data_IF_531232568431
#
_entry.id   IF_531232568431
#
_cell.length_a   1.000
_cell.length_b   1.000
_cell.length_c   1.000
_cell.angle_alpha   90.00
_cell.angle_beta   90.00
_cell.angle_gamma   90.00
#
_symmetry.space_group_name_H-M   'P 1'
#
loop_
_entity.id
_entity.type
_entity.pdbx_description
1 polymer ?
#
# COMPACT_ATOMS: atom_id res chain seq x y z
N UNK A 1 17.97 -55.01 4.52
CA UNK A 1 18.34 -53.32 4.88
C UNK A 1 17.92 -52.62 4.19
N UNK A 2 17.35 -51.56 4.60
CA UNK A 2 16.40 -50.51 3.66
C UNK A 2 17.66 -49.27 3.43
N UNK A 3 17.66 -49.15 1.88
CA UNK A 3 18.44 -48.27 1.91
C UNK A 3 18.40 -46.85 1.99
N UNK A 4 19.53 -45.99 2.55
CA UNK A 4 19.00 -44.95 3.68
C UNK A 4 18.32 -44.36 2.62
N UNK A 5 18.59 -44.33 0.96
CA UNK A 5 17.86 -43.15 0.28
C UNK A 5 16.46 -43.54 0.24
N UNK A 6 15.72 -44.77 0.66
CA UNK A 6 14.68 -45.51 0.68
C UNK A 6 13.44 -44.65 1.47
N UNK A 7 14.27 -44.87 2.62
CA UNK A 7 13.91 -44.28 3.80
C UNK A 7 13.90 -42.38 3.76
N UNK A 8 14.92 -41.85 3.09
CA UNK A 8 14.74 -40.29 3.36
C UNK A 8 13.49 -39.81 2.33
N UNK A 9 13.17 -40.89 1.31
CA UNK A 9 12.13 -40.34 0.45
C UNK A 9 10.87 -41.00 1.03
N UNK A 10 10.70 -42.08 1.92
CA UNK A 10 9.15 -42.17 2.56
C UNK A 10 9.03 -41.52 3.86
N UNK A 11 9.69 -40.47 4.57
CA UNK A 11 9.69 -39.78 5.36
C UNK A 11 9.30 -38.46 4.48
N UNK A 12 10.44 -38.32 3.11
CA UNK A 12 9.64 -36.82 2.88
C UNK A 12 7.89 -37.18 2.48
N UNK A 13 7.57 -38.43 1.95
CA UNK A 13 6.14 -38.85 1.94
C UNK A 13 5.29 -38.32 2.65
N UNK A 14 5.79 -38.86 4.02
CA UNK A 14 5.14 -38.40 5.07
C UNK A 14 4.91 -37.13 6.01
N UNK A 15 5.36 -36.21 5.04
CA UNK A 15 5.61 -34.90 5.44
C UNK A 15 6.48 -34.42 6.19
N UNK A 16 7.57 -35.02 6.20
CA UNK A 16 8.63 -34.52 7.31
C UNK A 16 9.70 -33.56 6.31
N UNK A 17 10.37 -32.16 7.55
CA UNK A 17 11.32 -31.40 7.01
C UNK A 17 12.05 -32.07 7.06
N UNK A 18 13.42 -31.29 6.11
CA UNK A 18 14.84 -32.01 6.02
C UNK A 18 15.48 -31.98 7.75
N UNK A 19 15.73 -30.42 8.67
CA UNK A 19 15.68 -31.18 9.75
C UNK A 19 15.82 -32.36 10.45
N UNK A 20 13.91 -32.83 10.20
CA UNK A 20 13.59 -33.92 11.24
C UNK A 20 14.04 -35.48 10.77
N UNK A 21 14.45 -35.05 9.16
CA UNK A 21 14.80 -36.21 8.45
C UNK A 21 16.81 -36.59 9.20
N UNK A 22 17.23 -34.94 8.87
CA UNK A 22 18.49 -35.34 9.69
C UNK A 22 18.66 -36.14 11.17
N UNK A 23 18.00 -35.47 11.66
CA UNK A 23 17.76 -35.87 13.39
C UNK A 23 17.44 -37.22 13.35
N UNK A 24 16.36 -38.00 12.68
CA UNK A 24 15.79 -39.28 12.34
C UNK A 24 16.87 -40.59 12.07
N UNK A 25 17.37 -39.44 10.89
CA UNK A 25 19.04 -40.90 10.16
C UNK A 25 19.93 -40.39 10.49
N UNK A 26 19.74 -39.55 11.06
CA UNK A 26 21.74 -39.30 11.42
C UNK A 26 22.51 -38.91 10.09
N UNK A 27 21.68 -38.30 9.22
CA UNK A 27 22.74 -37.99 7.59
C UNK A 27 22.98 -36.48 7.42
N UNK A 28 23.79 -35.97 6.66
CA UNK A 28 24.15 -34.95 6.42
C UNK A 28 22.97 -34.59 5.45
N UNK A 29 22.50 -32.93 5.67
CA UNK A 29 21.69 -32.35 5.10
C UNK A 29 21.71 -32.14 3.24
N UNK A 30 23.07 -32.45 2.87
CA UNK A 30 23.61 -32.90 1.78
C UNK A 30 22.94 -34.34 1.13
N UNK A 31 22.79 -35.60 1.84
CA UNK A 31 22.10 -36.24 1.68
C UNK A 31 20.55 -36.58 1.30
N UNK A 32 20.06 -36.04 2.16
CA UNK A 32 18.63 -35.92 2.19
C UNK A 32 18.58 -34.80 0.52
N UNK A 33 19.24 -33.60 0.11
CA UNK A 33 18.91 -32.66 -0.48
C UNK A 33 19.18 -33.53 -1.99
N UNK A 34 20.33 -34.49 -2.05
CA UNK A 34 20.99 -35.26 -3.24
C UNK A 34 19.87 -36.30 -3.66
N UNK A 35 19.21 -36.98 -2.89
CA UNK A 35 17.84 -38.30 -2.60
C UNK A 35 16.41 -37.53 -3.19
N UNK A 36 16.27 -36.34 -2.36
CA UNK A 36 15.18 -35.47 -3.17
C UNK A 36 15.21 -34.95 -4.81
N UNK A 37 16.78 -34.18 -4.67
CA UNK A 37 16.48 -33.52 -6.41
C UNK A 37 16.49 -34.71 -7.25
N UNK A 38 16.55 -36.03 -7.16
CA UNK A 38 16.56 -36.72 -8.34
C UNK A 38 15.60 -37.86 -9.01
N UNK A 39 14.27 -36.97 -7.99
CA UNK A 39 12.86 -37.52 -8.28
C UNK A 39 11.82 -37.14 -9.59
N UNK A 40 12.14 -37.90 -10.48
CA UNK A 40 10.89 -37.25 -11.50
C UNK A 40 9.82 -37.09 -10.84
N UNK A 41 8.78 -36.46 -10.91
CA UNK A 41 7.61 -35.65 -10.05
C UNK A 41 8.44 -34.99 -9.08
N UNK A 42 9.34 -34.45 -8.68
CA UNK A 42 9.55 -33.99 -7.19
C UNK A 42 9.01 -32.59 -6.96
N UNK A 43 8.03 -32.00 -7.81
CA UNK A 43 7.10 -30.75 -7.50
C UNK A 43 5.46 -30.87 -6.50
N UNK A 44 5.56 -32.38 -6.15
CA UNK A 44 4.43 -33.34 -6.14
C UNK A 44 4.45 -33.29 -4.29
N UNK A 45 6.26 -33.47 -4.00
CA UNK A 45 6.44 -34.30 -2.91
C UNK A 45 7.38 -32.65 -1.97
N UNK A 46 7.37 -31.54 -2.91
CA UNK A 46 7.82 -30.43 -2.24
C UNK A 46 7.03 -29.80 -1.34
N UNK A 47 7.03 -30.16 -0.04
CA UNK A 47 5.98 -29.39 1.10
C UNK A 47 6.67 -27.82 0.85
N UNK A 48 5.79 -26.58 0.52
CA UNK A 48 6.39 -25.55 -0.28
C UNK A 48 6.59 -25.42 1.55
N UNK A 49 7.34 -25.29 2.43
CA UNK A 49 7.51 -24.23 3.17
C UNK A 49 8.17 -22.90 3.57
N UNK A 50 7.48 -22.45 1.89
CA UNK A 50 7.59 -21.03 2.35
C UNK A 50 5.98 -20.26 2.08
N UNK A 51 4.98 -21.27 2.06
CA UNK A 51 3.62 -20.99 2.18
C UNK A 51 3.65 -20.84 3.71
N UNK A 52 4.56 -21.51 4.85
CA UNK A 52 4.26 -21.09 6.59
C UNK A 52 4.76 -20.24 6.94
N UNK A 53 5.79 -19.45 5.65
CA UNK A 53 6.48 -18.74 6.41
C UNK A 53 5.95 -16.94 6.32
N UNK A 54 4.84 -16.93 5.83
CA UNK A 54 4.43 -15.45 5.84
C UNK A 54 3.51 -15.18 7.02
N UNK A 55 4.42 -13.96 8.09
CA UNK A 55 4.01 -13.36 8.67
C UNK A 55 2.75 -12.76 8.53
N UNK A 56 1.51 -12.08 9.28
CA UNK A 56 0.89 -11.16 8.90
C UNK A 56 1.41 -9.71 8.22
N UNK A 57 1.09 -8.91 7.62
CA UNK A 57 1.22 -7.37 7.29
C UNK A 57 1.02 -6.74 8.66
N UNK A 58 1.51 -6.20 8.81
CA UNK A 58 1.85 -5.19 10.00
C UNK A 58 1.04 -3.85 9.40
N UNK A 59 0.13 -3.53 8.48
CA UNK A 59 -0.78 -3.17 7.69
C UNK A 59 -2.43 -2.71 8.59
N UNK A 60 -2.92 -1.61 8.68
CA UNK A 60 -4.07 -1.39 9.19
C UNK A 60 -5.22 -1.97 7.55
N UNK A 61 -6.09 -2.84 7.60
CA UNK A 61 -7.10 -3.19 6.63
C UNK A 61 -7.45 -1.63 6.33
N UNK A 62 -7.53 -1.00 6.61
CA UNK A 62 -8.52 0.54 5.96
C UNK A 62 -7.25 1.21 4.71
N UNK A 63 -5.89 0.94 5.25
CA UNK A 63 -5.13 1.14 4.46
C UNK A 63 -4.42 0.45 3.07
N UNK A 64 -5.33 -0.58 3.23
CA UNK A 64 -4.64 -1.73 1.92
C UNK A 64 -5.63 -0.94 0.36
N UNK A 65 -7.17 -1.12 0.69
CA UNK A 65 -7.80 -0.25 -1.20
C UNK A 65 -6.49 1.28 -1.38
N UNK A 66 -6.12 2.03 0.22
CA UNK A 66 -5.48 3.13 -0.02
C UNK A 66 -3.78 2.77 -0.87
N UNK A 67 -3.66 1.31 -0.37
CA UNK A 67 -2.16 1.17 -0.80
C UNK A 67 -2.28 0.79 -2.44
N UNK A 68 -3.02 -0.27 -2.45
CA UNK A 68 -3.79 -0.38 -3.89
C UNK A 68 -3.76 0.35 -5.36
N UNK A 69 -4.23 1.51 -4.58
CA UNK A 69 -4.61 2.98 -5.74
C UNK A 69 -3.53 3.64 -5.77
N UNK A 70 -2.57 3.84 -4.52
CA UNK A 70 -1.43 4.73 -4.65
C UNK A 70 -0.27 3.65 -5.66
N UNK A 71 -0.04 2.40 -5.05
CA UNK A 71 0.88 1.66 -6.17
C UNK A 71 0.33 1.08 -7.80
N UNK A 72 -0.66 1.32 -7.84
CA UNK A 72 -1.14 0.58 -9.04
C UNK A 72 -0.87 2.46 -10.08
N UNK A 73 -0.86 3.44 -9.32
CA UNK A 73 -0.99 4.54 -9.91
C UNK A 73 0.75 4.73 -9.98
N UNK A 74 1.87 3.94 -10.10
CA UNK A 74 2.95 4.06 -9.79
C UNK A 74 3.85 5.22 -8.99
N UNK A 75 2.71 5.37 -8.07
CA UNK A 75 3.03 6.74 -6.83
C UNK A 75 4.55 6.13 -6.46
N UNK A 76 5.32 6.67 -6.27
CA UNK A 76 6.92 6.58 -5.64
C UNK A 76 6.90 5.69 -4.17
N UNK A 77 7.10 4.46 -4.31
CA UNK A 77 7.22 3.49 -2.54
C UNK A 77 7.86 4.32 -1.22
N UNK A 78 8.73 5.36 -1.58
CA UNK A 78 9.31 5.64 -0.64
C UNK A 78 7.86 6.90 0.09
N UNK A 79 6.87 7.65 -0.97
CA UNK A 79 6.36 8.47 -0.75
C UNK A 79 4.75 7.82 -0.14
N UNK A 80 4.85 6.59 -0.65
CA UNK A 80 3.38 5.66 0.05
C UNK A 80 3.81 5.21 1.40
N UNK A 81 5.14 5.00 2.11
CA UNK A 81 5.04 4.28 3.37
C UNK A 81 4.65 5.67 4.26
N UNK A 82 5.48 7.07 3.69
CA UNK A 82 5.77 8.05 4.32
C UNK A 82 4.33 8.85 4.53
N UNK A 83 3.82 8.71 3.68
CA UNK A 83 2.11 9.04 3.27
C UNK A 83 1.51 8.44 4.47
N UNK A 84 1.39 7.17 4.30
CA UNK A 84 0.62 5.86 5.19
C UNK A 84 1.28 6.31 6.40
N UNK A 85 2.26 6.49 6.98
CA UNK A 85 2.95 6.35 8.03
C UNK A 85 2.85 4.59 7.90
N UNK A 86 3.65 3.92 7.14
CA UNK A 86 3.79 2.93 7.22
C UNK A 86 5.35 2.47 7.32
N UNK A 87 5.28 1.35 8.02
CA UNK A 87 7.37 1.04 7.73
C UNK A 87 7.51 0.40 6.32
N UNK A 88 8.61 1.17 5.87
CA UNK A 88 8.71 0.33 4.19
C UNK A 88 8.85 -0.62 4.02
N UNK A 89 9.33 -1.34 5.30
CA UNK A 89 9.36 -2.89 4.95
C UNK A 89 8.05 -3.56 4.82
N UNK A 90 7.25 -3.29 5.30
CA UNK A 90 5.54 -3.77 5.04
C UNK A 90 5.16 -3.32 3.71
N UNK A 91 5.51 -1.87 3.36
CA UNK A 91 5.57 -1.69 1.79
C UNK A 91 6.05 -2.71 0.94
N UNK A 92 7.44 -3.13 1.47
CA UNK A 92 7.28 -3.86 0.30
C UNK A 92 6.91 -5.34 0.62
N UNK A 93 7.02 -5.79 1.83
CA UNK A 93 6.09 -7.06 1.45
C UNK A 93 5.10 -7.33 1.09
N UNK A 94 4.03 -5.99 1.27
CA UNK A 94 2.55 -5.75 0.50
C UNK A 94 3.10 -5.91 -0.92
N UNK A 95 3.86 -5.22 -1.66
CA UNK A 95 4.29 -5.13 -2.95
C UNK A 95 4.26 -6.29 -3.65
N UNK A 96 5.26 -7.21 -2.69
CA UNK A 96 5.65 -8.58 -3.21
C UNK A 96 4.68 -9.63 -3.25
N UNK A 97 3.67 -9.40 -2.22
CA UNK A 97 2.52 -10.39 -2.27
C UNK A 97 1.38 -10.07 -3.13
N UNK A 98 1.22 -8.59 -4.01
CA UNK A 98 0.49 -8.24 -4.22
C UNK A 98 1.03 -8.50 -6.03
N UNK A 99 2.36 -8.84 -6.03
CA UNK A 99 2.94 -8.67 -7.27
C UNK A 99 2.72 -7.75 -7.61
N UNK A 100 3.19 -5.85 -7.67
CA UNK A 100 3.85 -5.24 -7.81
C UNK A 100 4.62 -5.49 -8.80
N UNK A 101 5.05 -4.75 -10.30
CA UNK A 101 6.26 -4.70 -10.79
C UNK A 101 5.93 -3.15 -10.83
N UNK A 102 7.41 -2.34 -10.50
CA UNK A 102 7.66 -1.37 -11.03
C UNK A 102 7.96 -0.64 -12.52
N UNK A 103 6.80 0.07 -12.70
CA UNK A 103 7.09 0.86 -14.30
C UNK A 103 7.72 1.93 -14.76
N UNK A 104 9.05 1.28 -14.96
CA UNK A 104 9.64 2.40 -15.63
C UNK A 104 9.74 2.92 -16.77
N UNK A 105 8.49 3.73 -16.63
CA UNK A 105 8.42 5.15 -17.98
C UNK A 105 9.20 5.79 -18.24
N UNK A 106 10.20 6.38 -19.42
CA UNK A 106 10.26 7.23 -19.44
C UNK A 106 9.75 8.43 -19.55
N UNK A 107 9.36 9.83 -18.93
CA UNK A 107 8.48 11.03 -19.19
C UNK A 107 9.58 11.70 -19.95
N UNK A 108 8.90 12.65 -20.52
CA UNK A 108 9.07 14.15 -21.12
C UNK A 108 8.66 14.94 -19.69
N UNK A 109 9.70 15.97 -19.58
CA UNK A 109 9.00 17.31 -18.91
C UNK A 109 8.26 17.56 -18.08
N UNK A 110 7.20 18.10 -19.71
CA UNK A 110 5.97 18.39 -18.84
C UNK A 110 4.83 17.42 -18.07
N UNK A 111 5.08 16.52 -19.28
CA UNK A 111 4.40 15.15 -17.94
C UNK A 111 4.70 15.00 -17.25
N UNK A 112 6.41 14.73 -16.61
CA UNK A 112 6.85 14.55 -15.21
C UNK A 112 6.18 16.01 -14.49
N UNK A 113 5.84 16.79 -14.63
CA UNK A 113 5.66 17.87 -14.05
C UNK A 113 4.24 17.51 -13.40
N UNK A 114 3.52 17.03 -14.40
CA UNK A 114 1.98 16.82 -14.72
C UNK A 114 1.53 15.54 -13.58
N UNK A 115 2.48 14.36 -13.60
CA UNK A 115 2.18 13.52 -13.16
C UNK A 115 2.91 13.51 -11.48
N UNK A 116 3.74 14.35 -11.51
CA UNK A 116 4.13 14.68 -10.11
C UNK A 116 3.47 15.36 -9.11
N UNK A 117 2.56 16.23 -10.08
CA UNK A 117 1.21 17.03 -8.92
C UNK A 117 -0.07 16.18 -8.76
N UNK A 118 -0.21 15.41 -9.98
CA UNK A 118 -0.84 14.12 -9.42
C UNK A 118 -0.42 13.14 -8.16
N UNK A 119 0.36 12.86 -8.17
CA UNK A 119 1.05 12.01 -7.18
C UNK A 119 0.85 12.56 -5.80
N UNK A 120 1.38 13.82 -6.19
CA UNK A 120 1.11 14.71 -4.44
C UNK A 120 -0.62 14.86 -4.10
N UNK A 121 -1.29 14.90 -5.07
CA UNK A 121 -2.55 15.09 -4.70
C UNK A 121 -2.93 13.97 -4.32
N UNK A 122 -2.60 12.82 -5.07
CA UNK A 122 -3.10 11.36 -4.24
C UNK A 122 -2.51 11.11 -3.24
N UNK A 123 -1.07 11.47 -2.70
CA UNK A 123 -0.87 11.23 -1.61
C UNK A 123 -1.64 12.20 -0.50
N UNK A 124 -1.89 13.37 -0.50
CA UNK A 124 -2.38 14.56 -0.02
C UNK A 124 -4.11 13.61 0.60
N UNK A 125 -4.75 12.83 -0.73
CA UNK A 125 -6.04 12.70 -0.52
C UNK A 125 -5.97 11.17 0.22
N UNK A 126 -4.95 10.37 0.46
CA UNK A 126 -4.81 9.52 1.20
C UNK A 126 -4.30 9.85 2.42
N UNK A 127 -3.66 10.89 2.72
CA UNK A 127 -3.42 10.98 4.06
C UNK A 127 -4.79 11.52 5.13
N UNK A 128 -5.64 11.49 4.61
CA UNK A 128 -6.84 12.19 4.81
C UNK A 128 -8.12 10.91 4.60
N UNK A 129 -7.59 9.74 4.35
CA UNK A 129 -8.24 8.81 4.21
C UNK A 129 -9.04 7.81 2.76
N UNK A 130 -8.57 9.00 1.91
CA UNK A 130 -9.17 8.90 0.40
C UNK A 130 -10.84 9.02 0.15
N UNK A 131 -11.93 9.59 0.97
CA UNK A 131 -12.96 10.03 1.03
C UNK A 131 -13.35 11.49 1.57
N UNK A 132 -14.58 11.32 1.02
CA UNK A 132 -15.10 12.62 2.28
C UNK A 132 -14.72 12.51 3.09
N UNK A 133 -14.59 13.86 4.10
CA UNK A 133 -15.17 13.39 5.87
C UNK A 133 -15.99 13.61 6.00
N UNK A 134 -17.28 14.55 4.53
CA UNK A 134 -18.26 14.52 5.49
C UNK A 134 -19.44 13.88 4.95
N UNK A 135 -19.45 13.48 3.49
CA UNK A 135 -20.07 12.56 2.63
C UNK A 135 -20.06 11.05 2.04
N UNK A 136 -18.54 11.16 2.53
CA UNK A 136 -17.68 9.61 2.04
C UNK A 136 -17.81 9.50 0.69
N UNK A 137 -17.78 10.78 -0.41
CA UNK A 137 -17.59 10.61 -1.80
C UNK A 137 -15.94 10.23 -2.22
N UNK A 138 -16.17 9.47 -2.87
CA UNK A 138 -14.32 8.63 -3.19
C UNK A 138 -14.30 7.90 -4.71
N UNK A 139 -15.11 9.12 -5.60
CA UNK A 139 -14.96 8.68 -6.75
C UNK A 139 -14.24 9.12 -7.99
N UNK A 140 -13.89 10.57 -7.54
CA UNK A 140 -12.46 11.31 -8.40
C UNK A 140 -11.43 11.76 -7.46
N UNK A 141 -10.49 11.73 -8.16
CA UNK A 141 -9.27 12.85 -7.19
C UNK A 141 -9.68 13.94 -7.48
N UNK A 142 -10.20 14.44 -8.87
CA UNK A 142 -10.50 15.55 -9.22
C UNK A 142 -11.87 16.57 -8.57
N UNK A 143 -12.51 15.38 -7.36
CA UNK A 143 -14.19 15.64 -6.88
C UNK A 143 -13.70 16.65 -5.52
N UNK A 144 -11.70 16.62 -5.11
CA UNK A 144 -11.35 16.83 -3.85
C UNK A 144 -11.29 18.12 -3.71
N UNK A 145 -11.50 18.61 -2.61
CA UNK A 145 -10.63 20.26 -2.63
C UNK A 145 -10.21 19.85 -1.06
N UNK A 146 -9.20 20.60 -0.83
CA UNK A 146 -8.74 20.84 1.06
C UNK A 146 -9.16 22.01 1.54
N UNK A 147 -10.12 21.57 2.68
CA UNK A 147 -11.02 22.97 3.57
C UNK A 147 -10.24 23.05 4.56
N UNK A 148 -9.68 24.21 4.70
CA UNK A 148 -9.09 25.03 5.88
C UNK A 148 -10.33 25.14 7.13
N UNK A 149 -9.83 24.75 8.27
CA UNK A 149 -11.07 24.64 8.78
C UNK A 149 -10.80 26.24 10.19
N UNK A 150 -9.08 26.12 9.56
CA UNK A 150 -9.37 28.20 10.11
C UNK A 150 -8.99 28.80 9.48
N UNK A 151 -8.92 29.45 8.12
CA UNK A 151 -8.39 30.21 7.49
C UNK A 151 -7.42 31.07 7.42
N UNK A 152 -7.35 31.33 8.78
CA UNK A 152 -5.73 32.12 9.68
C UNK A 152 -4.78 31.32 9.96
N UNK A 153 -4.66 29.72 10.01
CA UNK A 153 -3.85 29.13 9.93
C UNK A 153 -3.29 28.72 8.91
N UNK A 154 -3.69 29.04 7.77
CA UNK A 154 -3.28 28.66 6.32
C UNK A 154 -2.12 28.97 6.11
N UNK A 155 -0.70 28.48 6.21
CA UNK A 155 0.26 29.09 5.52
C UNK A 155 0.43 28.77 4.00
N UNK A 156 -0.15 28.13 2.99
CA UNK A 156 -0.27 28.16 1.34
C UNK A 156 -1.28 27.52 1.19
N UNK A 157 -1.90 27.88 0.14
CA UNK A 157 -2.51 27.10 -0.88
C UNK A 157 -2.05 25.80 -1.77
N UNK A 158 -2.54 24.07 -1.50
CA UNK A 158 -2.22 23.57 -1.51
C UNK A 158 -2.09 23.07 -3.40
N UNK A 159 -2.97 24.01 -3.61
CA UNK A 159 -3.11 23.90 -5.43
C UNK A 159 -2.23 24.56 -6.11
N UNK A 160 -1.20 25.87 -5.24
CA UNK A 160 -0.07 26.73 -5.89
C UNK A 160 1.03 26.23 -5.83
N UNK A 161 1.46 25.21 -5.29
CA UNK A 161 2.70 24.98 -4.84
C UNK A 161 3.51 24.11 -5.85
N UNK A 162 4.65 24.61 -5.99
CA UNK A 162 5.59 23.42 -7.17
C UNK A 162 6.91 23.40 -6.45
N UNK A 163 7.08 23.60 -4.91
CA UNK A 163 8.79 23.86 -4.81
C UNK A 163 8.53 23.76 -3.18
N UNK A 164 7.94 23.10 -2.19
CA UNK A 164 8.18 22.57 -1.32
C UNK A 164 8.13 21.42 -0.66
N UNK A 165 8.63 21.24 0.30
CA UNK A 165 9.72 20.16 1.08
C UNK A 165 7.88 19.18 0.97
N UNK A 166 8.02 18.02 1.23
CA UNK A 166 6.79 17.36 1.59
C UNK A 166 6.36 17.14 2.72
N UNK A 167 7.06 17.17 3.65
CA UNK A 167 7.27 17.69 5.33
C UNK A 167 6.55 19.01 5.37
N UNK A 168 6.47 19.74 4.56
CA UNK A 168 5.95 21.11 5.24
C UNK A 168 4.38 20.92 4.42
N UNK A 169 4.31 20.11 2.80
CA UNK A 169 2.96 19.49 2.77
C UNK A 169 2.22 19.06 3.81
N UNK A 170 2.81 18.03 4.28
CA UNK A 170 2.12 16.80 5.24
C UNK A 170 1.77 17.90 6.18
N UNK A 171 2.39 18.84 6.80
CA UNK A 171 2.25 20.12 7.79
C UNK A 171 0.82 20.60 7.67
N UNK A 172 0.74 21.17 6.26
CA UNK A 172 -0.45 21.70 5.92
C UNK A 172 -1.98 21.45 5.72
N UNK A 173 -1.33 19.88 5.16
CA UNK A 173 -2.85 19.05 4.83
C UNK A 173 -3.61 18.81 6.09
N UNK A 174 -2.47 18.35 7.13
CA UNK A 174 -3.09 18.18 8.57
C UNK A 174 -3.95 19.16 9.10
N UNK A 175 -3.75 20.04 8.54
CA UNK A 175 -4.62 21.36 8.99
C UNK A 175 -6.43 21.35 8.22
N UNK A 176 -6.00 20.95 7.15
CA UNK A 176 -7.50 20.69 6.09
C UNK A 176 -8.20 19.73 6.62
N UNK A 177 -9.48 19.31 6.23
CA UNK A 177 -10.10 18.31 6.44
C UNK A 177 -10.82 18.17 4.34
N UNK A 178 -10.41 17.13 4.16
CA UNK A 178 -10.84 16.32 2.87
C UNK A 178 -12.28 16.51 2.43
N UNK A 179 -12.81 17.20 1.57
CA UNK A 179 -14.20 17.52 1.40
C UNK A 179 -14.41 17.49 -0.33
N UNK A 180 -15.55 16.92 -0.30
CA UNK A 180 -15.93 16.94 -1.93
C UNK A 180 -15.93 18.28 -2.27
N UNK A 181 -16.27 18.53 -3.39
CA UNK A 181 -16.54 19.67 -4.39
C UNK A 181 -17.81 20.28 -3.87
N UNK A 182 -19.01 19.84 -3.57
CA UNK A 182 -20.32 20.10 -3.10
C UNK A 182 -20.27 20.50 -1.61
N UNK A 183 -19.83 19.51 -0.82
CA UNK A 183 -19.56 19.84 0.47
C UNK A 183 -18.66 21.21 0.62
N UNK A 184 -17.28 21.19 0.09
CA UNK A 184 -16.37 22.22 0.33
C UNK A 184 -17.42 23.28 0.08
N UNK A 185 -18.01 23.39 -1.05
CA UNK A 185 -18.88 24.71 -1.16
C UNK A 185 -20.05 24.97 -0.33
N UNK A 186 -20.38 23.79 0.86
CA UNK A 186 -21.76 24.49 1.58
C UNK A 186 -20.82 24.54 3.12
N UNK A 187 -19.81 24.22 2.92
CA UNK A 187 -19.27 24.99 4.49
C UNK A 187 -18.40 26.50 4.34
N UNK A 188 -17.89 26.75 2.65
CA UNK A 188 -17.76 28.17 2.60
C UNK A 188 -19.17 28.47 2.76
N UNK A 189 -20.16 27.86 2.28
CA UNK A 189 -21.75 29.51 2.68
C UNK A 189 -21.87 29.04 4.21
N UNK A 190 -22.18 28.06 4.78
CA UNK A 190 -21.61 28.03 6.38
C UNK A 190 -20.69 29.26 6.90
N UNK A 191 -19.93 29.50 6.82
CA UNK A 191 -18.71 30.14 7.16
C UNK A 191 -19.11 31.57 7.01
N UNK A 192 -19.69 31.86 6.03
CA UNK A 192 -19.55 33.38 5.26
C UNK A 192 -21.08 33.97 5.82
N UNK A 193 -21.80 32.95 6.68
CA UNK A 193 -22.95 33.03 7.19
C UNK A 193 -24.16 33.50 6.07
N UNK A 194 -23.82 32.95 5.01
CA UNK A 194 -24.90 32.95 3.77
C UNK A 194 -26.33 32.08 4.33
N UNK A 195 -27.17 32.47 5.26
CA UNK A 195 -28.09 31.16 5.45
C UNK A 195 -29.19 31.43 4.95
N UNK A 196 -28.67 30.86 3.55
CA UNK A 196 -29.91 30.55 2.02
C UNK A 196 -30.16 29.51 2.02
N UNK A 197 -31.00 28.92 3.14
CA UNK A 197 -32.15 27.92 2.44
C UNK A 197 -33.35 28.84 1.52
N UNK A 198 -33.35 28.24 0.72
CA UNK A 198 -34.04 28.48 -0.58
C UNK A 198 -35.70 28.26 -0.68
N UNK A 199 -36.26 29.42 -0.11
CA UNK A 199 -37.93 29.68 1.06
C UNK A 199 -38.64 28.88 -0.41
N UNK A 200 -38.07 28.32 -1.19
CA UNK A 200 -39.34 27.57 -2.31
C UNK A 200 -39.32 25.69 -2.17
N UNK A 201 -38.36 25.29 -0.74
CA UNK A 201 -38.49 24.16 -0.33
C UNK A 201 -39.24 24.05 0.78
N UNK A 202 -39.91 24.88 0.92
CA UNK A 202 -41.06 25.31 2.32
C UNK A 202 -42.30 25.01 1.78
#
# INVERSE_FOLDING_TARGET
MTRVRDEILRLRRLGKSYPEIIKDLGCSKSVVSYHCSKLEGHSELVIDHNQKRQRPLNIPAEKEPILLWLLGADVRRTDVADALDLPYSEVLLFIKRQGFSANHRSLQGYERVKQRRKHLKMLAVAMKGGRCELCGYHRSLQGFDFHHQDPSEKDFALSAVTSISWSRVKAEIAKCQLLCATCHREQHERQWGLGLTPTWLL
#
